data_IF_613024725341
#
_entry.id   IF_613024725341
#
_cell.length_a   1.000
_cell.length_b   1.000
_cell.length_c   1.000
_cell.angle_alpha   90.00
_cell.angle_beta   90.00
_cell.angle_gamma   90.00
#
_symmetry.space_group_name_H-M   'P 1'
#
loop_
_entity.id
_entity.type
_entity.pdbx_description
1 polymer ?
#
# COMPACT_ATOMS: atom_id res chain seq x y z
N UNK A 1 1.94 10.15 43.88
CA UNK A 1 2.43 10.05 45.32
C UNK A 1 4.10 9.24 45.28
N UNK A 2 5.23 9.73 46.27
CA UNK A 2 6.39 9.28 45.80
C UNK A 2 6.58 8.24 47.00
N UNK A 3 6.92 6.35 46.30
CA UNK A 3 7.28 5.45 47.03
C UNK A 3 8.81 5.31 47.42
N UNK A 4 9.48 5.43 46.67
CA UNK A 4 10.95 5.60 47.13
C UNK A 4 11.50 6.35 48.44
N UNK A 5 11.90 5.59 49.17
CA UNK A 5 12.56 6.44 50.27
C UNK A 5 14.21 6.52 50.32
N UNK A 6 14.74 5.96 49.62
CA UNK A 6 16.31 6.05 49.49
C UNK A 6 16.53 5.50 48.45
N UNK A 7 17.34 5.94 47.90
CA UNK A 7 18.10 5.72 46.27
C UNK A 7 19.49 5.50 46.54
N UNK A 8 20.03 4.95 45.44
CA UNK A 8 21.32 5.02 45.27
C UNK A 8 21.94 5.53 44.32
N UNK A 9 23.40 6.75 44.44
CA UNK A 9 23.67 7.84 44.20
C UNK A 9 25.41 7.31 43.70
N UNK A 10 25.72 7.83 42.93
CA UNK A 10 27.11 7.70 42.30
C UNK A 10 27.31 9.47 43.40
N UNK A 11 28.88 8.96 44.01
CA UNK A 11 30.00 10.14 44.40
C UNK A 11 30.79 10.42 42.99
N UNK A 12 30.29 12.00 43.04
CA UNK A 12 31.34 12.60 41.96
C UNK A 12 31.72 13.91 42.26
N UNK A 13 32.60 14.82 41.55
CA UNK A 13 33.81 15.89 42.27
C UNK A 13 32.16 16.85 42.14
N UNK A 14 31.49 16.61 41.50
CA UNK A 14 30.55 17.45 40.85
C UNK A 14 29.14 17.48 41.95
N UNK A 15 28.73 16.63 42.75
CA UNK A 15 27.58 16.60 43.75
C UNK A 15 28.40 16.44 44.64
N UNK A 16 29.68 15.95 44.80
CA UNK A 16 30.33 15.99 46.03
C UNK A 16 30.04 16.57 47.49
N UNK A 17 30.32 18.53 47.53
CA UNK A 17 29.80 19.54 48.65
C UNK A 17 28.39 19.48 48.95
N UNK A 18 27.55 19.14 47.59
CA UNK A 18 25.98 19.30 48.37
C UNK A 18 25.90 18.04 49.31
N UNK A 19 26.17 17.26 48.80
CA UNK A 19 25.78 16.03 49.96
C UNK A 19 26.55 16.05 51.08
N UNK A 20 28.03 16.22 51.00
CA UNK A 20 28.89 16.21 52.19
C UNK A 20 27.69 17.24 53.34
N UNK A 21 27.79 18.39 52.45
CA UNK A 21 26.47 19.75 53.18
C UNK A 21 25.12 19.08 53.89
N UNK A 22 25.01 17.85 53.28
CA UNK A 22 24.05 17.39 54.18
C UNK A 22 23.89 16.47 54.63
N UNK A 23 25.61 16.34 55.37
CA UNK A 23 25.34 15.07 55.92
C UNK A 23 26.08 13.41 55.64
N UNK A 24 26.03 13.42 54.22
CA UNK A 24 26.79 12.43 53.88
C UNK A 24 28.08 12.30 52.94
N UNK A 25 28.89 11.33 54.71
CA UNK A 25 30.58 11.19 54.51
C UNK A 25 30.62 10.07 55.07
N UNK A 26 31.74 9.25 54.54
CA UNK A 26 32.86 10.32 53.71
C UNK A 26 32.63 9.67 52.26
N UNK A 27 33.23 11.35 51.65
CA UNK A 27 33.20 10.55 49.83
C UNK A 27 34.19 9.69 49.54
N UNK A 28 34.15 8.68 48.79
CA UNK A 28 34.58 7.76 47.66
C UNK A 28 34.42 8.15 46.84
N UNK A 29 35.75 8.49 45.85
CA UNK A 29 35.66 8.39 44.67
C UNK A 29 34.66 7.58 43.47
N UNK A 30 33.99 7.87 42.51
CA UNK A 30 32.61 6.72 41.77
C UNK A 30 32.29 5.77 42.60
N UNK A 31 32.30 5.87 43.77
CA UNK A 31 31.47 4.64 44.90
C UNK A 31 30.08 5.00 45.06
N UNK A 32 29.42 4.04 45.36
CA UNK A 32 27.99 4.69 45.23
C UNK A 32 27.69 4.44 47.01
N UNK A 33 26.78 5.37 47.30
CA UNK A 33 25.73 5.80 48.22
C UNK A 33 24.45 5.82 48.58
N UNK A 34 24.07 5.40 49.66
CA UNK A 34 22.35 5.93 49.97
C UNK A 34 21.84 7.04 50.01
N UNK A 35 21.45 7.91 49.65
CA UNK A 35 20.84 8.90 49.91
C UNK A 35 19.52 9.16 50.40
N UNK A 36 18.26 9.53 51.36
CA UNK A 36 17.49 9.98 51.10
C UNK A 36 16.83 10.70 49.73
N UNK A 37 15.36 10.64 49.17
CA UNK A 37 14.94 10.92 47.83
C UNK A 37 14.79 12.24 48.46
N UNK A 38 14.46 12.92 49.26
CA UNK A 38 14.14 14.37 49.71
C UNK A 38 15.58 15.29 49.93
N UNK A 39 16.47 14.78 50.04
CA UNK A 39 18.00 14.99 49.92
C UNK A 39 18.40 15.18 48.13
N UNK A 40 17.45 14.82 47.41
CA UNK A 40 18.45 14.38 46.21
C UNK A 40 17.85 16.23 45.17
N UNK A 41 19.15 16.43 44.51
CA UNK A 41 19.34 17.63 43.54
C UNK A 41 18.09 17.48 42.65
N UNK A 42 16.92 18.72 42.97
CA UNK A 42 16.08 18.58 41.70
C UNK A 42 16.25 18.20 40.17
N UNK A 43 17.70 18.61 40.05
CA UNK A 43 17.71 18.05 38.29
C UNK A 43 18.07 16.93 38.41
N UNK A 44 18.17 16.08 39.62
CA UNK A 44 18.94 14.71 39.52
C UNK A 44 18.19 13.23 38.51
N UNK A 45 18.84 12.76 37.57
CA UNK A 45 18.18 11.70 36.59
C UNK A 45 18.10 10.62 37.07
N UNK A 46 18.34 10.38 38.30
CA UNK A 46 17.80 9.23 39.24
C UNK A 46 16.68 8.71 39.12
N UNK A 47 16.46 7.33 39.11
CA UNK A 47 15.09 6.97 38.97
C UNK A 47 14.16 6.49 40.56
N UNK A 48 13.00 7.22 40.34
CA UNK A 48 11.80 7.21 41.43
C UNK A 48 11.18 6.19 41.41
N UNK A 49 10.55 5.40 41.94
CA UNK A 49 8.79 4.82 41.81
C UNK A 49 7.88 5.76 42.39
N UNK A 50 7.33 6.01 42.00
CA UNK A 50 5.65 7.06 42.44
C UNK A 50 4.36 6.31 42.00
N UNK A 51 3.52 5.78 42.55
CA UNK A 51 2.31 5.99 42.42
C UNK A 51 1.45 6.64 42.31
N UNK A 52 0.87 6.49 40.52
CA UNK A 52 -0.35 7.09 39.77
C UNK A 52 -1.57 7.60 40.67
N UNK A 53 -1.57 8.79 40.99
CA UNK A 53 -2.61 9.59 41.74
C UNK A 53 -3.95 9.03 41.54
N UNK A 54 -4.08 9.35 39.68
CA UNK A 54 -5.47 9.13 39.27
C UNK A 54 -5.67 7.74 39.19
N UNK A 55 -5.05 6.56 39.26
CA UNK A 55 -5.41 4.86 39.64
C UNK A 55 -5.59 5.09 40.70
N UNK A 56 -5.31 5.72 42.07
CA UNK A 56 -5.13 5.68 43.15
C UNK A 56 -6.67 6.18 43.77
N UNK A 57 -7.04 7.25 42.75
CA UNK A 57 -8.62 8.01 43.09
C UNK A 57 -10.27 7.11 42.23
N UNK A 58 -9.89 5.77 41.40
CA UNK A 58 -10.16 4.62 40.99
C UNK A 58 -10.28 3.35 41.89
N UNK A 59 -9.21 3.33 42.76
CA UNK A 59 -9.36 2.49 43.93
C UNK A 59 -7.98 1.21 43.51
N UNK A 60 -7.48 1.72 42.37
CA UNK A 60 -6.16 0.87 41.55
C UNK A 60 -4.62 1.47 41.66
N UNK A 61 -3.86 0.23 42.15
CA UNK A 61 -2.26 0.84 42.49
C UNK A 61 -1.55 0.71 41.13
N UNK A 62 -1.05 1.35 40.64
CA UNK A 62 -0.33 1.46 39.66
C UNK A 62 1.15 2.48 39.50
N UNK A 63 2.13 1.57 39.87
CA UNK A 63 3.50 2.15 40.02
C UNK A 63 4.28 2.54 38.70
N UNK A 64 4.48 3.64 38.78
CA UNK A 64 5.64 3.94 38.02
C UNK A 64 6.91 4.56 38.05
N UNK A 65 8.19 4.03 37.07
CA UNK A 65 9.43 4.56 37.32
C UNK A 65 9.60 5.32 36.88
N UNK A 66 10.04 6.58 37.09
CA UNK A 66 10.48 7.67 36.72
C UNK A 66 11.53 8.88 37.00
N UNK A 67 12.60 9.73 36.14
CA UNK A 67 13.46 10.10 36.71
C UNK A 67 12.99 11.56 37.92
N UNK A 68 13.71 11.87 38.99
CA UNK A 68 13.31 12.64 40.14
C UNK A 68 13.16 14.13 39.17
N UNK A 69 14.26 14.03 38.28
CA UNK A 69 14.08 15.49 37.34
C UNK A 69 12.83 15.89 36.84
N UNK A 70 12.42 14.55 35.71
CA UNK A 70 11.12 14.45 35.16
C UNK A 70 9.90 14.61 35.67
N UNK A 71 9.86 14.15 37.13
CA UNK A 71 8.91 13.99 38.10
C UNK A 71 8.54 15.55 38.39
N UNK A 72 9.66 16.31 38.86
CA UNK A 72 9.63 17.39 39.61
C UNK A 72 9.30 18.67 38.54
N UNK A 73 9.90 18.29 37.19
CA UNK A 73 8.94 19.48 36.32
C UNK A 73 7.65 19.16 35.99
N UNK A 74 7.27 17.35 36.01
CA UNK A 74 5.75 16.92 35.86
C UNK A 74 4.78 18.09 37.19
N UNK A 75 5.79 17.99 37.81
CA UNK A 75 4.51 18.42 38.96
C UNK A 75 4.76 20.08 39.08
N UNK A 76 5.37 20.50 38.89
CA UNK A 76 5.59 22.10 38.89
C UNK A 76 3.78 22.68 39.03
N UNK A 77 3.36 22.44 38.18
CA UNK A 77 1.72 22.94 37.67
C UNK A 77 0.70 22.58 38.71
N UNK A 78 0.84 20.87 38.95
CA UNK A 78 -0.24 20.30 39.54
C UNK A 78 0.70 18.86 40.16
N UNK A 79 0.80 19.00 41.70
CA UNK A 79 1.42 17.92 42.25
C UNK A 79 0.65 16.44 42.12
N UNK A 80 0.39 16.41 40.91
CA UNK A 80 0.16 14.43 40.95
C UNK A 80 0.77 13.92 39.73
N UNK A 81 0.95 12.43 40.32
CA UNK A 81 1.98 11.86 39.07
C UNK A 81 0.76 10.96 38.74
N UNK A 82 0.93 10.80 37.33
CA UNK A 82 0.10 9.70 36.66
C UNK A 82 0.88 8.79 35.86
N UNK A 83 0.55 7.61 35.59
CA UNK A 83 0.78 6.55 34.54
C UNK A 83 0.76 7.07 33.15
N UNK A 84 0.98 6.35 32.37
CA UNK A 84 0.93 6.67 30.66
C UNK A 84 -0.32 6.67 30.21
N UNK A 85 -1.44 5.64 30.89
CA UNK A 85 -2.94 5.66 30.60
C UNK A 85 -3.48 6.84 31.03
N UNK A 86 -3.32 7.26 32.44
CA UNK A 86 -3.41 9.00 32.99
C UNK A 86 -3.04 9.87 32.58
N UNK A 87 -1.87 9.68 31.97
CA UNK A 87 -1.47 10.98 31.02
C UNK A 87 -2.27 12.27 30.52
N UNK A 88 -3.04 11.56 29.78
CA UNK A 88 -4.22 12.71 29.25
C UNK A 88 -5.27 12.97 30.41
N UNK A 89 -5.67 12.67 31.48
CA UNK A 89 -6.33 13.24 32.23
C UNK A 89 -5.76 14.25 33.51
N UNK A 90 -4.60 13.52 33.11
CA UNK A 90 -3.10 14.94 33.78
C UNK A 90 -3.05 15.92 32.72
N UNK A 91 -2.77 15.87 31.80
CA UNK A 91 -2.96 16.81 30.66
C UNK A 91 -4.26 17.78 30.67
N UNK A 92 -4.97 17.04 30.88
CA UNK A 92 -6.69 17.76 30.76
C UNK A 92 -6.41 18.78 32.62
N UNK A 93 -6.06 18.67 33.41
CA UNK A 93 -5.78 19.35 34.91
C UNK A 93 -4.96 20.58 34.77
N UNK A 94 -3.79 20.18 33.95
CA UNK A 94 -2.84 20.93 33.61
C UNK A 94 -3.31 22.24 32.50
N UNK A 95 -4.05 21.63 31.81
CA UNK A 95 -4.68 23.08 30.48
C UNK A 95 -5.42 23.77 31.58
N UNK A 96 -6.23 22.76 32.68
CA UNK A 96 -7.28 23.42 32.99
C UNK A 96 -6.97 24.82 34.20
N UNK A 97 -5.79 23.62 34.61
CA UNK A 97 -5.07 25.20 35.79
C UNK A 97 -4.48 25.98 34.74
N UNK A 98 -4.27 26.21 34.14
CA UNK A 98 -3.39 27.32 33.11
C UNK A 98 -3.91 28.00 32.20
N UNK A 99 -5.16 27.83 31.79
CA UNK A 99 -5.77 28.40 30.61
C UNK A 99 -7.67 28.31 30.71
N UNK A 100 -7.85 27.38 31.63
CA UNK A 100 -9.57 27.23 32.64
C UNK A 100 -9.79 26.63 31.17
N UNK A 101 -9.18 25.72 30.12
CA UNK A 101 -10.06 25.01 29.20
C UNK A 101 -8.96 23.50 29.40
N UNK A 102 -9.77 22.63 28.80
CA UNK A 102 -9.61 21.09 28.58
C UNK A 102 -8.40 20.93 27.89
N UNK A 103 -8.34 21.38 26.81
CA UNK A 103 -7.93 21.26 25.36
C UNK A 103 -7.28 22.64 25.08
N UNK A 104 -5.80 22.70 24.85
CA UNK A 104 -5.16 23.50 23.95
C UNK A 104 -5.99 24.37 22.48
N UNK A 105 -6.57 23.46 22.16
CA UNK A 105 -7.44 23.50 20.67
C UNK A 105 -8.68 24.63 21.51
N UNK A 106 -9.22 24.68 22.17
CA UNK A 106 -10.27 25.05 22.45
C UNK A 106 -9.29 27.10 22.93
N UNK A 107 -8.68 27.16 23.26
CA UNK A 107 -7.56 27.94 22.96
C UNK A 107 -7.62 29.47 21.93
N UNK A 108 -8.76 30.44 22.26
CA UNK A 108 -8.53 31.42 20.98
C UNK A 108 -7.77 31.88 20.33
N UNK A 109 -6.37 31.89 20.43
CA UNK A 109 -5.45 32.52 19.79
C UNK A 109 -4.86 31.60 18.87
N UNK A 110 -4.64 30.01 19.66
CA UNK A 110 -4.31 28.94 18.85
C UNK A 110 -5.54 28.29 17.96
N UNK A 111 -6.81 28.63 18.65
CA UNK A 111 -7.85 28.08 17.36
C UNK A 111 -7.60 29.26 16.29
N UNK A 112 -7.29 31.12 16.16
CA UNK A 112 -6.87 31.62 15.20
C UNK A 112 -5.61 30.97 14.28
N UNK A 113 -4.97 31.26 15.25
CA UNK A 113 -3.47 31.09 14.31
C UNK A 113 -3.56 29.48 13.78
N UNK A 114 -4.32 28.35 14.10
CA UNK A 114 -4.50 27.12 13.35
C UNK A 114 -5.65 27.96 12.13
N UNK A 115 -6.30 28.28 12.21
CA UNK A 115 -7.00 28.50 11.06
C UNK A 115 -6.35 29.48 10.26
N UNK A 116 -5.34 30.66 10.52
CA UNK A 116 -4.70 31.06 9.29
C UNK A 116 -3.53 30.19 9.09
N UNK A 117 -3.12 29.36 9.65
CA UNK A 117 -1.71 28.44 8.84
C UNK A 117 -3.01 27.69 7.94
N UNK A 118 -3.78 27.16 7.96
CA UNK A 118 -4.97 26.64 6.91
C UNK A 118 -5.58 28.11 5.31
N UNK A 119 -5.17 28.82 5.71
CA UNK A 119 -5.60 29.96 4.61
C UNK A 119 -4.46 29.93 3.55
N UNK A 120 -4.72 29.73 2.73
CA UNK A 120 -3.73 30.23 1.19
C UNK A 120 -3.88 31.35 0.83
N UNK A 121 -2.38 31.63 0.27
CA UNK A 121 -3.00 33.00 -0.51
C UNK A 121 -3.65 33.26 -2.18
N UNK A 122 -4.72 33.90 -1.80
CA UNK A 122 -5.11 33.82 -2.88
C UNK A 122 -4.41 34.13 -4.70
N UNK A 123 -3.81 35.10 -4.20
CA UNK A 123 -2.60 35.52 -5.35
C UNK A 123 -2.20 34.20 -6.16
N UNK A 124 -1.89 33.25 -5.52
CA UNK A 124 -0.76 31.93 -5.22
C UNK A 124 -1.80 31.07 -6.23
N UNK A 125 -3.13 30.81 -5.53
CA UNK A 125 -4.37 29.91 -6.50
C UNK A 125 -4.49 30.73 -7.22
N UNK A 126 -4.62 31.97 -7.80
CA UNK A 126 -5.05 32.78 -9.34
C UNK A 126 -4.21 32.55 -10.43
N UNK A 127 -2.84 32.92 -9.64
CA UNK A 127 -0.97 32.00 -10.51
C UNK A 127 -1.33 30.72 -11.26
N UNK A 128 -2.10 29.81 -10.19
CA UNK A 128 -1.62 28.45 -10.47
C UNK A 128 -2.72 28.13 -11.20
N UNK A 129 -3.91 28.59 -11.31
CA UNK A 129 -5.19 28.17 -12.32
C UNK A 129 -4.53 29.36 -13.67
N UNK A 130 -4.28 30.28 -13.91
CA UNK A 130 -3.77 30.73 -14.77
C UNK A 130 -2.56 29.72 -15.63
N UNK A 131 -1.66 29.57 -14.84
CA UNK A 131 -0.71 28.41 -15.28
C UNK A 131 -1.26 27.20 -15.91
N UNK A 132 -2.58 26.83 -15.67
CA UNK A 132 -3.11 25.46 -16.05
C UNK A 132 -4.04 25.86 -17.03
N UNK A 133 -4.03 27.06 -17.46
CA UNK A 133 -5.71 27.31 -18.24
C UNK A 133 -6.87 27.15 -17.73
N UNK A 134 -7.04 27.68 -16.11
CA UNK A 134 -8.39 27.78 -15.80
C UNK A 134 -8.96 29.45 -15.58
N UNK A 135 -10.12 29.23 -15.85
CA UNK A 135 -11.23 30.05 -15.78
C UNK A 135 -12.24 30.36 -14.59
N UNK A 136 -11.52 31.06 -12.99
CA UNK A 136 -11.99 31.01 -11.53
C UNK A 136 -13.51 31.30 -11.64
N UNK A 137 -14.15 30.69 -11.44
CA UNK A 137 -15.72 31.30 -11.31
C UNK A 137 -16.04 31.64 -10.34
N UNK A 138 -15.85 31.08 -8.39
CA UNK A 138 -15.75 31.29 -7.25
C UNK A 138 -14.89 30.75 -6.46
N UNK A 139 -14.46 31.06 -5.47
CA UNK A 139 -13.54 30.82 -4.33
C UNK A 139 -14.72 30.67 -2.67
N UNK A 140 -15.12 29.84 -2.65
CA UNK A 140 -15.74 29.44 -1.37
C UNK A 140 -15.07 30.45 0.50
N UNK A 141 -13.86 29.66 0.01
CA UNK A 141 -12.82 30.47 1.43
C UNK A 141 -11.34 30.01 0.77
N UNK A 142 -10.99 31.12 1.24
CA UNK A 142 -9.19 31.11 1.09
C UNK A 142 -8.50 30.04 1.88
N UNK A 143 -9.42 28.70 2.09
CA UNK A 143 -8.56 27.53 3.23
C UNK A 143 -8.43 26.80 1.98
N UNK A 144 -7.16 25.65 2.28
CA UNK A 144 -6.40 25.21 1.74
C UNK A 144 -7.65 23.57 1.48
N UNK A 145 -9.02 23.72 2.09
CA UNK A 145 -9.17 22.36 2.10
C UNK A 145 -10.85 23.30 1.87
N UNK A 146 -11.12 24.63 1.49
CA UNK A 146 -11.97 25.05 0.76
C UNK A 146 -12.10 24.98 -0.92
N UNK A 147 -13.17 25.77 -1.50
CA UNK A 147 -13.86 25.13 -3.04
C UNK A 147 -13.99 25.94 -3.67
N UNK A 148 -13.14 25.30 -4.68
CA UNK A 148 -12.80 26.37 -5.75
C UNK A 148 -13.84 25.95 -7.19
N UNK A 149 -14.33 26.71 -7.62
CA UNK A 149 -15.29 26.37 -8.98
C UNK A 149 -14.60 27.22 -10.21
N UNK A 150 -14.39 26.91 -10.98
CA UNK A 150 -13.54 26.89 -12.25
C UNK A 150 -14.09 26.31 -13.34
N UNK A 151 -13.77 26.91 -14.88
CA UNK A 151 -14.07 25.85 -16.11
C UNK A 151 -12.75 25.74 -16.30
N UNK A 152 -12.15 24.74 -17.27
CA UNK A 152 -11.18 23.91 -17.98
C UNK A 152 -11.16 24.55 -19.32
N UNK A 153 -10.43 25.44 -19.69
CA UNK A 153 -10.19 26.18 -21.27
C UNK A 153 -10.14 24.70 -22.01
N UNK A 154 -9.54 24.05 -21.79
CA UNK A 154 -9.01 22.58 -22.60
C UNK A 154 -10.36 21.69 -22.49
N UNK A 155 -10.78 22.07 -21.85
CA UNK A 155 -12.49 21.02 -21.73
C UNK A 155 -13.84 21.75 -21.18
N UNK A 156 -14.19 22.79 -22.45
CA UNK A 156 -14.86 24.07 -21.92
C UNK A 156 -16.70 23.04 -21.90
N UNK A 157 -16.69 22.18 -22.66
CA UNK A 157 -17.54 21.08 -22.73
C UNK A 157 -18.12 20.56 -21.37
N UNK A 158 -17.43 20.42 -20.19
CA UNK A 158 -17.42 20.21 -18.92
C UNK A 158 -18.47 21.01 -18.05
N UNK A 159 -17.92 22.43 -18.76
CA UNK A 159 -18.85 23.41 -18.00
C UNK A 159 -18.11 23.99 -16.48
N UNK A 160 -18.91 24.25 -15.67
CA UNK A 160 -17.82 24.40 -14.31
C UNK A 160 -17.66 22.82 -13.54
N UNK A 161 -16.48 22.80 -13.09
CA UNK A 161 -15.70 22.38 -12.23
C UNK A 161 -16.12 22.60 -10.70
N UNK A 162 -15.86 22.24 -9.61
CA UNK A 162 -15.56 21.99 -8.53
C UNK A 162 -14.62 20.96 -7.34
N UNK A 163 -13.37 21.55 -7.13
CA UNK A 163 -12.34 21.22 -6.96
C UNK A 163 -12.05 21.78 -5.40
N UNK A 164 -11.29 20.79 -4.66
CA UNK A 164 -10.31 21.59 -3.25
C UNK A 164 -9.37 22.70 -3.37
N UNK A 165 -9.45 23.75 -3.02
CA UNK A 165 -7.52 24.70 -3.36
C UNK A 165 -6.72 23.47 -3.07
N UNK A 166 -6.55 22.68 -2.31
CA UNK A 166 -5.26 21.22 -2.09
C UNK A 166 -5.11 21.05 -3.68
N UNK A 167 -5.98 20.65 -4.30
CA UNK A 167 -6.04 19.56 -5.61
C UNK A 167 -5.09 20.65 -6.04
N UNK A 168 -5.53 21.69 -6.75
CA UNK A 168 -4.93 22.59 -7.75
C UNK A 168 -3.35 22.73 -7.09
N UNK A 169 -3.23 23.39 -5.49
CA UNK A 169 -1.80 23.89 -5.14
C UNK A 169 -0.79 22.71 -5.60
N UNK A 170 -1.54 21.11 -4.89
CA UNK A 170 -0.39 19.78 -4.66
C UNK A 170 -0.42 18.98 -5.92
N UNK A 171 -0.87 19.76 -7.54
CA UNK A 171 -0.13 18.94 -8.55
C UNK A 171 -1.35 17.84 -8.97
N UNK A 172 -2.30 17.64 -7.90
CA UNK A 172 -3.00 16.33 -7.82
C UNK A 172 -4.28 16.53 -8.73
N UNK A 173 -4.93 17.18 -9.50
CA UNK A 173 -5.96 17.64 -10.30
C UNK A 173 -6.46 19.08 -9.79
N UNK A 174 -7.69 18.82 -10.80
CA UNK A 174 -8.60 19.86 -11.12
C UNK A 174 -9.83 19.88 -12.19
N UNK A 175 -9.02 19.46 -13.77
CA UNK A 175 -10.27 19.30 -14.17
C UNK A 175 -9.99 17.62 -14.32
N UNK A 176 -11.25 16.80 -14.37
CA UNK A 176 -11.55 16.00 -14.18
C UNK A 176 -11.19 14.84 -15.34
N UNK A 177 -11.07 15.54 -16.83
CA UNK A 177 -10.61 14.86 -18.09
C UNK A 177 -8.65 14.98 -17.77
N UNK A 178 -8.69 16.47 -17.81
CA UNK A 178 -7.43 16.60 -17.45
C UNK A 178 -6.39 15.63 -16.16
N UNK A 179 -7.15 15.40 -15.62
CA UNK A 179 -6.36 14.44 -15.03
C UNK A 179 -6.71 12.99 -14.78
N UNK A 180 -7.34 12.87 -15.52
CA UNK A 180 -7.43 11.02 -16.23
C UNK A 180 -6.60 11.13 -17.01
N UNK A 181 -6.50 11.79 -17.77
CA UNK A 181 -5.53 11.60 -19.48
C UNK A 181 -3.94 11.67 -18.26
N UNK A 182 -3.56 12.76 -17.54
CA UNK A 182 -2.73 12.69 -16.93
C UNK A 182 -2.20 11.24 -16.10
N UNK A 183 -2.98 10.12 -16.38
CA UNK A 183 -3.05 8.91 -15.28
C UNK A 183 -2.99 7.55 -16.43
N UNK A 184 -2.74 8.09 -17.80
CA UNK A 184 -3.31 6.72 -18.85
C UNK A 184 -2.02 6.77 -19.63
N UNK A 185 -1.95 6.00 -20.51
CA UNK A 185 -0.73 5.62 -21.49
C UNK A 185 0.26 5.11 -20.83
N UNK A 186 1.59 5.94 -21.09
CA UNK A 186 2.96 6.09 -20.62
C UNK A 186 2.82 6.64 -19.03
N UNK A 187 1.84 7.56 -18.77
CA UNK A 187 1.88 7.95 -17.09
C UNK A 187 1.35 6.62 -16.33
N UNK A 188 0.70 5.53 -17.24
CA UNK A 188 0.15 4.83 -16.00
C UNK A 188 1.11 3.90 -15.44
N UNK A 189 1.80 3.07 -14.21
CA UNK A 189 2.52 2.54 -13.66
C UNK A 189 1.99 0.75 -14.14
N UNK A 190 0.93 1.18 -14.83
CA UNK A 190 1.02 -0.61 -15.08
C UNK A 190 1.48 -0.59 -17.07
N UNK A 191 1.77 0.74 -17.49
CA UNK A 191 1.99 0.55 -18.58
C UNK A 191 3.59 0.14 -19.10
N UNK A 192 3.34 -0.66 -20.22
CA UNK A 192 4.51 -1.94 -20.89
C UNK A 192 4.86 -1.45 -22.14
N UNK A 193 5.46 -0.44 -22.41
CA UNK A 193 5.47 0.05 -23.74
C UNK A 193 4.37 0.20 -24.82
N UNK A 194 3.75 0.11 -24.46
CA UNK A 194 2.10 0.53 -25.81
C UNK A 194 1.97 -0.94 -26.45
N UNK A 195 2.64 -2.31 -26.18
CA UNK A 195 2.27 -3.58 -26.57
C UNK A 195 0.78 -3.40 -27.11
N UNK A 196 -0.43 -3.11 -26.40
CA UNK A 196 -1.41 -3.73 -26.26
C UNK A 196 -1.87 -3.50 -27.35
N UNK A 197 -2.06 -2.56 -28.25
CA UNK A 197 -2.49 -2.09 -29.58
C UNK A 197 -2.07 -3.45 -30.76
N UNK A 198 -1.01 -3.41 -30.79
CA UNK A 198 -0.13 -4.75 -31.93
C UNK A 198 -0.78 -5.65 -31.31
N UNK A 199 -0.23 -6.16 -29.72
CA UNK A 199 -0.79 -7.54 -29.60
C UNK A 199 -2.79 -7.69 -29.37
N UNK A 200 -3.15 -7.20 -29.63
CA UNK A 200 -4.79 -7.19 -29.77
C UNK A 200 -5.09 -7.33 -31.48
N UNK A 201 -3.88 -6.89 -31.95
CA UNK A 201 -4.79 -7.04 -33.67
C UNK A 201 -4.05 -8.24 -34.18
N UNK A 202 -2.64 -9.12 -33.72
CA UNK A 202 -2.18 -10.03 -33.95
C UNK A 202 -2.88 -11.24 -33.17
N UNK A 203 -3.34 -11.01 -32.24
CA UNK A 203 -4.30 -12.20 -31.69
C UNK A 203 -5.30 -12.76 -32.59
N UNK A 204 -6.19 -11.80 -33.27
CA UNK A 204 -6.97 -12.22 -34.25
C UNK A 204 -6.57 -13.35 -35.59
N UNK A 205 -5.04 -12.74 -36.16
CA UNK A 205 -4.02 -13.56 -37.10
C UNK A 205 -3.58 -14.84 -37.09
N UNK A 206 -3.41 -15.38 -35.84
CA UNK A 206 -3.02 -16.84 -35.40
C UNK A 206 -4.21 -17.81 -35.55
N UNK A 207 -5.17 -17.75 -36.13
CA UNK A 207 -6.58 -18.50 -36.34
C UNK A 207 -5.74 -20.04 -36.70
N UNK A 208 -5.21 -19.93 -37.52
CA UNK A 208 -4.34 -21.39 -38.03
C UNK A 208 -3.93 -22.30 -37.07
N UNK A 209 -2.94 -21.60 -36.97
CA UNK A 209 -2.40 -22.08 -35.63
C UNK A 209 -3.17 -22.52 -34.84
N UNK A 210 -4.30 -21.69 -33.84
CA UNK A 210 -5.11 -22.44 -32.72
C UNK A 210 -6.28 -23.45 -33.33
N UNK A 211 -6.45 -23.42 -34.38
CA UNK A 211 -7.46 -24.57 -35.21
C UNK A 211 -6.21 -26.04 -35.21
N UNK A 212 -5.22 -25.72 -35.63
CA UNK A 212 -3.77 -26.86 -36.02
C UNK A 212 -3.46 -27.85 -34.37
N UNK A 213 -3.34 -26.55 -33.43
CA UNK A 213 -3.11 -26.60 -31.87
C UNK A 213 -4.76 -27.48 -31.25
N UNK A 214 -6.03 -27.23 -31.81
CA UNK A 214 -6.83 -28.07 -31.13
C UNK A 214 -7.47 -29.22 -32.37
N UNK A 215 -6.41 -29.38 -33.56
CA UNK A 215 -6.68 -30.57 -34.19
C UNK A 215 -5.93 -31.81 -33.74
N UNK A 216 -4.75 -31.67 -33.10
CA UNK A 216 -3.91 -32.31 -32.35
C UNK A 216 -3.97 -32.98 -31.71
N UNK A 217 -4.94 -32.11 -30.50
CA UNK A 217 -5.85 -33.36 -29.14
C UNK A 217 -6.71 -33.60 -29.78
N UNK A 218 -7.53 -33.59 -31.05
CA UNK A 218 -9.10 -34.24 -31.01
C UNK A 218 -10.10 -33.14 -30.40
N UNK A 219 -9.56 -31.75 -30.20
CA UNK A 219 -11.16 -30.51 -29.97
C UNK A 219 -10.97 -30.81 -28.68
N UNK A 220 -10.45 -32.07 -27.54
CA UNK A 220 -10.38 -32.10 -26.34
C UNK A 220 -9.48 -31.30 -25.28
N UNK A 221 -9.62 -31.00 -24.53
CA UNK A 221 -8.78 -30.35 -23.04
C UNK A 221 -7.65 -31.81 -22.74
N UNK A 222 -6.34 -31.21 -23.03
CA UNK A 222 -5.54 -32.31 -23.11
C UNK A 222 -5.29 -32.76 -21.44
N UNK A 223 -5.89 -32.24 -20.40
CA UNK A 223 -5.98 -33.03 -19.16
C UNK A 223 -7.13 -33.54 -18.90
N UNK A 224 -8.05 -32.80 -19.24
CA UNK A 224 -9.28 -33.25 -18.67
C UNK A 224 -10.35 -33.91 -19.99
N UNK A 225 -10.04 -34.07 -21.02
CA UNK A 225 -10.26 -35.00 -22.40
C UNK A 225 -11.51 -34.35 -22.61
N UNK A 226 -12.29 -33.42 -21.81
CA UNK A 226 -13.93 -32.70 -22.73
C UNK A 226 -13.64 -31.65 -23.78
N UNK A 227 -14.81 -31.56 -24.42
CA UNK A 227 -14.31 -30.77 -25.51
C UNK A 227 -15.35 -29.49 -25.22
N UNK A 228 -15.30 -29.04 -24.27
CA UNK A 228 -16.30 -27.56 -24.08
C UNK A 228 -15.89 -25.99 -23.59
N UNK A 229 -16.08 -25.69 -24.57
CA UNK A 229 -15.20 -24.32 -23.98
C UNK A 229 -13.55 -24.01 -24.10
N UNK A 230 -13.40 -24.48 -24.95
CA UNK A 230 -11.63 -24.73 -24.96
C UNK A 230 -11.01 -23.36 -25.02
N UNK A 231 -9.79 -22.82 -23.98
CA UNK A 231 -8.62 -21.95 -24.56
C UNK A 231 -7.76 -22.61 -24.35
N UNK A 232 -6.86 -22.04 -25.52
CA UNK A 232 -5.32 -22.66 -26.29
C UNK A 232 -4.29 -21.74 -25.13
N UNK A 233 -3.45 -22.31 -24.25
CA UNK A 233 -2.08 -22.09 -23.41
C UNK A 233 -1.56 -21.90 -24.28
N UNK A 234 -0.38 -20.91 -24.62
CA UNK A 234 0.86 -20.64 -25.38
C UNK A 234 2.04 -21.44 -24.46
N UNK A 235 2.92 -22.49 -24.48
CA UNK A 235 3.70 -22.78 -24.19
C UNK A 235 4.71 -21.65 -23.79
N UNK A 236 5.23 -20.93 -25.12
CA UNK A 236 5.92 -20.08 -25.54
C UNK A 236 4.92 -18.45 -25.71
N UNK A 237 5.09 -17.66 -24.25
CA UNK A 237 4.72 -16.69 -24.25
C UNK A 237 4.05 -16.03 -25.64
N UNK A 238 2.76 -15.11 -25.32
CA UNK A 238 2.68 -14.39 -26.71
C UNK A 238 3.36 -13.36 -26.57
N UNK A 239 3.22 -12.59 -26.00
CA UNK A 239 4.07 -10.95 -25.89
C UNK A 239 5.27 -11.81 -26.27
N UNK A 240 6.53 -12.80 -25.73
CA UNK A 240 7.84 -12.79 -25.99
C UNK A 240 7.76 -12.99 -28.03
N UNK A 241 6.56 -13.88 -28.50
CA UNK A 241 6.55 -13.94 -29.75
C UNK A 241 6.34 -12.82 -30.69
N UNK A 242 5.30 -11.78 -29.90
CA UNK A 242 6.03 -10.61 -30.55
C UNK A 242 6.66 -10.08 -30.88
N UNK A 243 7.29 -9.96 -29.18
CA UNK A 243 8.72 -8.99 -29.43
C UNK A 243 10.09 -9.75 -30.13
N UNK A 244 9.98 -11.29 -30.31
CA UNK A 244 10.73 -11.69 -31.40
C UNK A 244 10.37 -11.51 -32.62
N UNK A 245 8.82 -11.23 -33.18
CA UNK A 245 8.87 -11.05 -34.53
C UNK A 245 9.17 -9.65 -34.79
N UNK A 246 9.08 -8.49 -34.06
CA UNK A 246 9.82 -7.04 -34.30
C UNK A 246 11.32 -7.56 -34.43
N UNK A 247 11.88 -7.82 -33.47
CA UNK A 247 13.43 -8.19 -33.36
C UNK A 247 13.70 -8.55 -34.69
N UNK A 248 13.35 -10.24 -35.07
CA UNK A 248 13.48 -10.54 -36.31
C UNK A 248 12.87 -9.79 -37.82
N UNK A 249 12.31 -8.99 -38.01
CA UNK A 249 11.97 -7.92 -38.51
C UNK A 249 12.88 -6.77 -38.59
N UNK A 250 13.57 -6.13 -37.55
CA UNK A 250 14.34 -5.34 -37.27
C UNK A 250 12.91 -3.99 -37.64
N UNK A 251 11.82 -3.91 -36.61
CA UNK A 251 10.90 -3.28 -37.01
C UNK A 251 10.67 -2.78 -35.37
N UNK A 252 10.31 -1.49 -35.05
CA UNK A 252 10.26 -0.51 -34.01
C UNK A 252 8.91 -0.96 -33.56
N UNK A 253 8.82 -0.74 -32.45
CA UNK A 253 7.06 -0.79 -32.41
C UNK A 253 6.79 0.76 -32.33
N UNK A 254 5.08 0.82 -32.75
CA UNK A 254 4.89 1.89 -33.08
C UNK A 254 3.81 1.85 -31.76
N UNK A 255 2.89 3.06 -32.08
CA UNK A 255 2.36 3.17 -30.69
C UNK A 255 0.24 2.85 -31.22
N UNK A 256 0.26 3.20 -32.17
CA UNK A 256 -1.21 2.63 -32.85
C UNK A 256 -1.15 1.70 -33.99
N UNK A 257 -1.82 0.84 -34.57
CA UNK A 257 -2.27 -0.31 -35.71
C UNK A 257 -2.06 1.16 -36.92
N UNK A 258 -2.64 2.39 -36.73
CA UNK A 258 -2.40 2.97 -37.99
C UNK A 258 -1.17 3.41 -38.12
N UNK A 259 -0.26 3.37 -37.29
CA UNK A 259 1.36 3.92 -37.52
C UNK A 259 2.01 3.00 -38.42
N UNK A 260 1.33 1.74 -38.78
CA UNK A 260 1.92 0.54 -39.52
C UNK A 260 1.98 0.63 -40.72
N UNK A 261 2.45 0.74 -42.37
CA UNK A 261 1.96 0.57 -43.28
C UNK A 261 1.31 -0.75 -43.59
N UNK A 262 0.82 -0.94 -44.53
CA UNK A 262 0.12 -2.24 -44.76
C UNK A 262 1.14 -3.37 -45.24
N UNK A 263 2.32 -3.14 -45.53
CA UNK A 263 3.30 -3.77 -46.34
C UNK A 263 3.64 -4.56 -44.54
N UNK A 264 4.32 -3.29 -43.98
CA UNK A 264 4.85 -4.14 -42.26
C UNK A 264 3.88 -4.58 -41.47
N UNK A 265 2.81 -4.06 -41.92
CA UNK A 265 1.60 -5.26 -41.01
C UNK A 265 1.47 -6.73 -41.61
N UNK A 266 2.00 -7.30 -43.15
CA UNK A 266 1.55 -8.26 -43.43
C UNK A 266 2.92 -9.07 -43.41
N UNK A 267 4.19 -8.09 -43.33
CA UNK A 267 5.19 -8.73 -42.54
C UNK A 267 5.02 -9.02 -41.06
N UNK A 268 4.65 -8.44 -40.20
CA UNK A 268 4.33 -8.72 -38.75
C UNK A 268 3.32 -9.84 -39.04
N UNK A 269 2.23 -10.15 -39.74
CA UNK A 269 1.75 -11.07 -39.28
C UNK A 269 2.11 -12.65 -39.73
N UNK A 270 2.59 -12.19 -41.19
CA UNK A 270 3.43 -13.68 -41.47
C UNK A 270 4.83 -14.34 -40.43
N UNK A 271 5.36 -13.64 -40.56
CA UNK A 271 6.62 -13.83 -39.54
C UNK A 271 5.44 -14.03 -37.82
N UNK A 272 4.58 -13.40 -37.45
CA UNK A 272 4.13 -13.72 -36.15
C UNK A 272 3.86 -15.32 -35.91
N UNK A 273 2.94 -15.16 -37.57
CA UNK A 273 2.05 -17.11 -37.11
C UNK A 273 3.76 -17.70 -37.59
N UNK A 274 4.59 -17.64 -38.52
CA UNK A 274 6.09 -18.43 -38.29
C UNK A 274 6.17 -18.71 -37.09
N UNK A 275 6.59 -17.53 -36.32
CA UNK A 275 7.15 -18.00 -34.50
C UNK A 275 6.04 -19.06 -34.17
N UNK A 276 4.89 -18.20 -33.91
CA UNK A 276 3.82 -19.59 -33.30
C UNK A 276 4.11 -21.30 -33.79
N UNK A 277 4.05 -21.14 -34.88
CA UNK A 277 4.45 -22.87 -35.41
C UNK A 277 6.05 -22.82 -35.08
N UNK A 278 7.28 -22.16 -35.13
CA UNK A 278 8.49 -22.87 -34.28
C UNK A 278 8.67 -23.08 -33.15
N UNK A 279 7.58 -22.08 -32.30
CA UNK A 279 7.50 -22.54 -31.12
C UNK A 279 6.56 -23.43 -30.85
N UNK A 280 6.06 -24.25 -31.50
CA UNK A 280 5.05 -25.56 -31.37
C UNK A 280 3.85 -25.15 -31.02
N UNK A 281 2.52 -25.67 -31.14
CA UNK A 281 1.46 -25.55 -31.17
C UNK A 281 0.90 -25.93 -29.30
N UNK A 282 -0.31 -24.72 -29.69
CA UNK A 282 -0.67 -24.76 -28.05
C UNK A 282 -1.34 -25.73 -27.83
N UNK A 283 -1.64 -26.13 -26.06
CA UNK A 283 -2.23 -26.53 -25.39
C UNK A 283 -3.63 -26.28 -25.28
N UNK A 284 -5.01 -27.25 -25.96
CA UNK A 284 -6.20 -26.61 -25.47
C UNK A 284 -6.91 -27.37 -23.94
N UNK A 285 -7.16 -26.20 -23.23
CA UNK A 285 -7.43 -26.31 -21.64
C UNK A 285 -9.26 -25.79 -21.45
N UNK A 286 -9.87 -26.24 -20.51
CA UNK A 286 -10.56 -25.72 -20.14
C UNK A 286 -10.12 -24.26 -18.98
N UNK A 287 -10.87 -23.12 -19.02
CA UNK A 287 -10.87 -22.02 -18.78
C UNK A 287 -10.31 -21.65 -17.16
N UNK A 288 -10.83 -22.81 -16.49
CA UNK A 288 -10.80 -23.30 -14.81
C UNK A 288 -9.46 -23.80 -15.15
N UNK A 289 -9.02 -24.79 -15.59
CA UNK A 289 -7.03 -25.24 -16.40
C UNK A 289 -6.37 -24.37 -16.09
N UNK A 290 -6.79 -23.45 -16.94
CA UNK A 290 -6.04 -23.00 -17.66
C UNK A 290 -5.74 -21.58 -16.46
N UNK A 291 -6.64 -20.86 -15.93
CA UNK A 291 -6.53 -20.78 -15.00
C UNK A 291 -5.84 -20.57 -13.48
N UNK A 292 -6.33 -21.94 -13.34
CA UNK A 292 -5.38 -22.77 -12.24
C UNK A 292 -3.44 -22.74 -12.89
N UNK A 293 -3.57 -23.24 -13.88
CA UNK A 293 -2.23 -23.40 -14.07
C UNK A 293 -1.25 -21.82 -14.21
N UNK A 294 -2.06 -20.71 -14.34
CA UNK A 294 -1.59 -19.27 -14.08
C UNK A 294 -1.46 -18.72 -12.97
N UNK A 295 -2.31 -19.68 -11.77
CA UNK A 295 -2.06 -19.58 -10.47
C UNK A 295 -1.36 -20.33 -10.14
N UNK A 296 -1.03 -21.26 -10.40
CA UNK A 296 0.33 -22.00 -9.41
C UNK A 296 1.41 -21.58 -10.29
N UNK A 297 1.63 -21.02 -11.99
CA UNK A 297 3.15 -21.16 -12.16
C UNK A 297 3.32 -19.49 -12.55
N UNK A 298 2.49 -18.81 -12.71
CA UNK A 298 2.33 -17.40 -12.78
C UNK A 298 2.10 -17.16 -14.27
N UNK A 299 1.82 -16.03 -14.45
CA UNK A 299 1.41 -15.61 -16.28
C UNK A 299 2.66 -15.71 -17.06
N UNK A 300 3.54 -16.04 -16.44
CA UNK A 300 5.09 -16.05 -17.27
C UNK A 300 5.77 -17.37 -17.69
N UNK A 301 6.27 -17.80 -18.64
CA UNK A 301 6.96 -18.95 -18.70
C UNK A 301 6.71 -20.26 -18.27
N UNK A 302 5.54 -20.75 -18.59
CA UNK A 302 4.73 -21.41 -17.94
C UNK A 302 5.20 -23.02 -19.76
N UNK A 303 6.46 -23.66 -19.38
CA UNK A 303 6.66 -24.99 -19.84
C UNK A 303 6.03 -26.14 -19.85
N UNK A 304 6.02 -27.02 -20.82
CA UNK A 304 5.34 -28.57 -20.13
C UNK A 304 5.37 -29.31 -18.93
N UNK A 305 6.57 -28.37 -18.65
CA UNK A 305 7.03 -29.22 -17.20
C UNK A 305 5.47 -29.40 -15.97
N UNK A 306 4.97 -27.70 -16.18
CA UNK A 306 4.30 -27.02 -15.20
C UNK A 306 2.94 -27.48 -15.60
N UNK A 307 2.55 -27.85 -16.57
CA UNK A 307 1.43 -28.65 -16.78
C UNK A 307 0.96 -29.64 -16.66
N UNK A 308 2.48 -30.83 -16.34
CA UNK A 308 2.52 -32.31 -15.87
C UNK A 308 2.51 -32.23 -14.75
N UNK A 309 3.05 -31.30 -14.01
CA UNK A 309 3.03 -30.92 -12.30
C UNK A 309 1.49 -30.77 -12.22
N UNK A 310 0.90 -29.84 -12.46
CA UNK A 310 -0.30 -29.30 -12.68
C UNK A 310 -1.31 -30.65 -12.33
N UNK A 311 -0.82 -31.88 -13.32
CA UNK A 311 -1.96 -33.09 -13.73
C UNK A 311 -1.38 -33.91 -12.48
N UNK A 312 -0.20 -34.21 -11.89
CA UNK A 312 -0.09 -35.15 -10.37
C UNK A 312 -0.26 -34.39 -10.02
N UNK A 313 -0.57 -32.79 -9.47
CA UNK A 313 -1.37 -32.43 -8.18
C UNK A 313 -2.90 -32.54 -8.25
N UNK A 314 -3.47 -32.65 -9.87
CA UNK A 314 -4.79 -33.05 -9.35
C UNK A 314 -5.16 -34.47 -8.87
N UNK A 315 -3.80 -35.16 -9.46
CA UNK A 315 -4.16 -36.82 -9.05
C UNK A 315 -3.80 -37.04 -8.00
N UNK A 316 -2.92 -36.44 -7.13
CA UNK A 316 -2.76 -36.66 -5.96
C UNK A 316 -3.66 -36.00 -4.98
N UNK A 317 -4.90 -35.19 -5.24
CA UNK A 317 -5.90 -34.14 -4.61
C UNK A 317 -4.57 -33.23 -3.77
N UNK A 318 -4.16 -33.15 -3.88
CA UNK A 318 -2.83 -31.91 -3.37
C UNK A 318 -3.69 -30.44 -3.89
N UNK A 319 -3.91 -30.38 -4.94
CA UNK A 319 -4.38 -29.19 -5.03
C UNK A 319 -4.95 -28.04 -4.62
N UNK A 320 -5.54 -28.45 -3.48
CA UNK A 320 -6.71 -28.01 -2.22
C UNK A 320 -5.41 -27.26 -1.64
N UNK A 321 -4.78 -28.06 -0.98
CA UNK A 321 -3.77 -27.62 0.05
C UNK A 321 -2.69 -25.98 -0.75
N UNK A 322 -2.38 -26.52 -1.80
CA UNK A 322 -1.40 -26.04 -3.06
C UNK A 322 -2.03 -24.24 -2.75
N UNK A 323 -3.37 -24.30 -3.48
CA UNK A 323 -4.13 -23.20 -3.57
C UNK A 323 -4.40 -22.03 -2.54
N UNK A 324 -4.49 -23.09 -1.46
CA UNK A 324 -5.09 -22.31 -0.23
C UNK A 324 -3.98 -21.78 0.71
N UNK A 325 -2.63 -22.56 0.39
CA UNK A 325 -0.86 -22.03 1.22
C UNK A 325 -0.74 -20.75 0.29
N UNK A 326 -0.87 -21.19 -0.91
CA UNK A 326 -0.53 -19.66 -2.14
C UNK A 326 -1.31 -18.44 -2.27
N UNK A 327 -2.79 -18.51 -1.34
CA UNK A 327 -4.03 -17.75 -1.35
C UNK A 327 -3.19 -17.02 0.39
N UNK A 328 -2.94 -17.47 1.35
CA UNK A 328 -2.38 -16.97 2.62
C UNK A 328 -0.91 -16.23 2.42
N UNK A 329 0.06 -16.54 1.47
CA UNK A 329 0.92 -16.00 1.11
C UNK A 329 1.03 -14.35 0.34
N UNK A 330 -0.04 -14.84 -0.59
CA UNK A 330 -0.14 -13.44 -1.50
C UNK A 330 -0.99 -12.25 -0.47
N UNK A 331 -2.02 -12.96 0.30
CA UNK A 331 -2.63 -12.13 1.38
C UNK A 331 -1.07 -11.59 2.58
N UNK A 332 0.03 -12.25 3.02
CA UNK A 332 1.23 -11.95 3.51
C UNK A 332 1.96 -11.00 3.19
N UNK A 333 2.11 -10.55 1.65
CA UNK A 333 3.08 -9.77 1.22
C UNK A 333 2.89 -8.34 0.53
N UNK A 334 1.32 -8.01 0.25
CA UNK A 334 1.13 -6.96 0.24
C UNK A 334 -0.39 -6.07 0.47
N UNK A 335 -0.19 -5.15 0.86
CA UNK A 335 -1.09 -3.78 1.02
C UNK A 335 -1.41 -3.65 -0.52
N UNK A 336 -2.67 -3.42 -0.29
CA UNK A 336 -3.73 -2.93 -1.83
C UNK A 336 -3.49 -3.47 -2.79
N UNK A 337 -4.36 -4.33 -3.34
CA UNK A 337 -4.77 -4.69 -4.55
C UNK A 337 -5.85 -5.51 -4.46
N UNK A 338 -7.24 -4.93 -5.49
CA UNK A 338 -8.53 -5.78 -5.27
C UNK A 338 -8.65 -7.07 -6.35
N UNK A 339 -7.37 -7.74 -5.93
CA UNK A 339 -7.80 -9.50 -6.59
C UNK A 339 -8.07 -10.60 -5.71
N UNK A 340 -8.88 -10.12 -4.79
CA UNK A 340 -8.92 -11.37 -4.02
C UNK A 340 -9.98 -12.43 -4.78
N UNK A 341 -10.22 -13.59 -5.01
CA UNK A 341 -10.38 -14.23 -5.54
C UNK A 341 -11.43 -14.92 -4.16
N UNK A 342 -12.95 -14.82 -4.18
CA UNK A 342 -13.68 -15.39 -2.93
C UNK A 342 -13.29 -16.49 -2.52
N UNK A 343 -13.04 -17.31 -1.53
CA UNK A 343 -12.97 -18.54 -1.07
C UNK A 343 -14.00 -19.46 -1.92
N UNK A 344 -15.06 -18.90 -2.04
CA UNK A 344 -16.62 -20.09 -2.74
C UNK A 344 -16.40 -20.17 -4.07
N UNK A 345 -15.79 -19.31 -4.97
CA UNK A 345 -15.81 -18.95 -6.28
C UNK A 345 -14.14 -20.12 -6.59
N UNK A 346 -13.41 -20.30 -5.79
CA UNK A 346 -11.90 -21.33 -5.76
C UNK A 346 -13.39 -22.40 -5.13
N UNK A 347 -14.06 -22.95 -4.65
CA UNK A 347 -15.18 -23.93 -4.37
C UNK A 347 -15.35 -24.18 -5.26
N UNK A 348 -16.41 -23.69 -6.08
CA UNK A 348 -17.54 -23.83 -7.07
C UNK A 348 -16.28 -24.42 -8.48
N UNK A 349 -15.43 -23.46 -8.83
CA UNK A 349 -14.51 -24.06 -10.26
C UNK A 349 -14.13 -25.22 -9.71
N UNK A 350 -13.30 -25.59 -8.22
CA UNK A 350 -12.96 -27.06 -7.89
C UNK A 350 -13.89 -28.01 -7.92
N UNK A 351 -14.62 -28.22 -7.28
CA UNK A 351 -16.15 -28.80 -7.54
C UNK A 351 -16.23 -28.91 -8.76
N UNK A 352 -16.26 -27.94 -9.87
CA UNK A 352 -17.03 -28.33 -11.43
C UNK A 352 -15.67 -29.33 -12.00
N UNK A 353 -14.09 -28.74 -11.49
CA UNK A 353 -13.09 -29.68 -12.30
C UNK A 353 -13.13 -30.96 -11.76
N UNK A 354 -13.05 -31.10 -10.30
CA UNK A 354 -12.90 -32.78 -9.39
C UNK A 354 -14.14 -33.90 -10.35
N UNK A 355 -15.21 -32.93 -10.36
CA UNK A 355 -16.18 -33.81 -11.41
C UNK A 355 -16.28 -33.63 -12.92
N UNK A 356 -15.68 -32.99 -13.55
CA UNK A 356 -15.45 -33.21 -14.82
C UNK A 356 -14.11 -34.31 -15.79
N UNK A 357 -13.09 -33.96 -14.06
CA UNK A 357 -12.15 -35.31 -14.55
C UNK A 357 -12.55 -36.12 -14.16
N UNK A 358 -13.41 -36.79 -13.02
CA UNK A 358 -13.91 -38.33 -12.52
C UNK A 358 -14.60 -38.73 -13.79
N UNK A 359 -15.20 -37.54 -14.61
CA UNK A 359 -15.86 -38.47 -15.81
C UNK A 359 -15.34 -39.04 -16.85
N UNK A 360 -13.54 -38.94 -16.75
CA UNK A 360 -12.95 -39.17 -17.62
C UNK A 360 -12.14 -40.72 -17.22
N UNK A 361 -12.81 -41.22 -15.94
CA UNK A 361 -11.96 -42.54 -15.55
C UNK A 361 -13.44 -43.28 -15.56
N UNK A 362 -14.40 -43.12 -16.14
CA UNK A 362 -15.92 -43.98 -15.66
C UNK A 362 -16.33 -44.36 -17.41
N UNK A 363 -15.23 -44.05 -18.69
CA UNK A 363 -15.35 -44.42 -19.99
C UNK A 363 -14.13 -44.80 -20.30
#
# INVERSE_FOLDING_TARGET
MLLTRKVKVRWNPINRKYYEEKGYSPYIYNSFFLVDVNDLQLGSGVKVEVACDYCLEKGEITIVSKEYATRNNQNKIIEKDSCFKCFPLKQKDVMFKKHGVENAMQIEDIKIKNTNLRKTNIDKIIKICNERNFTIINISDNKTDGQLDFICNKHPNLGIQSTKIRNIIEHYGGCKICSYDSRREENSYLWKGGISSLHNYLRCKINSWKIDSLKKYNYKCAISGQNEQLEIHHIYPFNKIINDTLIELNLVLKYQISDYSKEELKLIEEKCLELHYKNGLGIPLLPELHKSLHMLFGKSDTDITHINQLIENIRNGNIFKILLDKNDELNNYNFNVNNEIPLWLLFTMMARLLDKINKKQDK
#
